data_IF_531362975760
#
_entry.id   IF_531362975760
#
_cell.length_a   1.000
_cell.length_b   1.000
_cell.length_c   1.000
_cell.angle_alpha   90.00
_cell.angle_beta   90.00
_cell.angle_gamma   90.00
#
_symmetry.space_group_name_H-M   'P 1'
#
loop_
_entity.id
_entity.type
_entity.pdbx_description
1 polymer ?
#
# COMPACT_ATOMS: atom_id res chain seq x y z
N UNK A 1 13.87 0.52 -12.14
CA UNK A 1 12.71 0.93 -11.38
C UNK A 1 12.04 -0.30 -11.56
N UNK A 2 12.57 -1.07 -9.98
CA UNK A 2 11.54 -2.22 -9.38
C UNK A 2 10.47 -2.57 -10.19
N UNK A 3 9.86 -3.85 -10.93
CA UNK A 3 8.47 -4.05 -10.86
C UNK A 3 7.53 -4.40 -10.05
N UNK A 4 6.93 -2.93 -9.73
CA UNK A 4 5.72 -3.59 -8.92
C UNK A 4 4.39 -3.75 -10.27
N UNK A 5 3.70 -5.20 -9.58
CA UNK A 5 3.11 -5.22 -10.65
C UNK A 5 1.75 -4.87 -10.04
N UNK A 6 1.49 -4.57 -11.29
CA UNK A 6 -0.18 -3.21 -11.26
C UNK A 6 -0.81 -4.03 -10.06
N UNK A 7 -1.39 -5.03 -9.72
CA UNK A 7 -1.80 -5.74 -8.56
C UNK A 7 -1.27 -5.66 -7.22
N UNK A 8 0.28 -5.24 -6.60
CA UNK A 8 1.03 -4.82 -5.87
C UNK A 8 0.35 -3.26 -5.73
N UNK A 9 0.84 -2.29 -6.48
CA UNK A 9 -0.07 -1.49 -6.57
C UNK A 9 -1.32 -1.02 -6.03
N UNK A 10 -2.20 -1.66 -6.72
CA UNK A 10 -3.79 -1.50 -6.34
C UNK A 10 -4.05 -1.89 -4.89
N UNK A 11 -3.29 -3.10 -4.15
CA UNK A 11 -2.85 -3.17 -2.84
C UNK A 11 -2.67 -2.10 -1.76
N UNK A 12 -1.53 -1.72 -2.63
CA UNK A 12 -1.31 -0.14 -1.66
C UNK A 12 -2.39 0.66 -1.31
N UNK A 13 -2.88 1.23 -2.76
CA UNK A 13 -3.84 2.31 -2.78
C UNK A 13 -4.87 1.28 -2.00
N UNK A 14 -5.36 0.40 -1.96
CA UNK A 14 -6.57 0.18 -1.50
C UNK A 14 -6.60 0.28 0.02
N UNK A 15 -5.07 -0.24 0.34
CA UNK A 15 -4.78 0.00 1.66
C UNK A 15 -4.30 1.30 2.03
N UNK A 16 -4.10 2.14 1.51
CA UNK A 16 -3.86 3.87 2.06
C UNK A 16 -5.31 4.71 2.00
N UNK A 17 -6.40 3.89 1.13
CA UNK A 17 -7.49 4.50 0.88
C UNK A 17 -8.38 4.48 1.78
N UNK A 18 -8.22 2.93 2.68
CA UNK A 18 -9.25 2.17 4.08
C UNK A 18 -9.24 3.13 4.90
N UNK A 19 -8.16 3.80 5.31
CA UNK A 19 -7.44 4.84 6.14
C UNK A 19 -9.09 6.21 6.54
N UNK A 20 -9.65 5.91 6.75
CA UNK A 20 -10.63 6.98 7.20
C UNK A 20 -10.29 8.63 7.77
N UNK A 21 -9.13 8.06 8.50
CA UNK A 21 -8.43 9.54 9.07
C UNK A 21 -7.08 10.36 8.33
N UNK A 22 -7.12 11.18 7.67
CA UNK A 22 -6.06 11.71 6.94
C UNK A 22 -4.72 11.86 7.24
N UNK A 23 -4.36 12.15 8.87
CA UNK A 23 -2.99 11.44 9.19
C UNK A 23 -2.72 10.30 8.95
N UNK A 24 -3.70 9.20 9.11
CA UNK A 24 -3.18 7.83 8.72
C UNK A 24 -3.13 7.16 8.00
N UNK A 25 -3.85 8.29 6.23
CA UNK A 25 -3.53 8.48 5.12
C UNK A 25 -2.24 8.46 4.41
N UNK A 26 -1.80 9.85 5.12
CA UNK A 26 0.09 10.61 5.02
C UNK A 26 0.76 9.35 5.61
N UNK A 27 0.53 9.06 6.97
CA UNK A 27 1.52 7.57 7.21
C UNK A 27 1.74 6.54 6.28
N UNK A 28 0.69 6.20 5.71
CA UNK A 28 0.53 4.87 4.65
C UNK A 28 1.02 5.58 3.49
N UNK A 29 1.18 6.31 2.70
CA UNK A 29 1.45 7.00 1.67
C UNK A 29 3.02 7.05 1.94
N UNK A 30 3.98 7.27 3.22
CA UNK A 30 4.81 7.31 3.07
C UNK A 30 5.64 6.21 4.00
N UNK A 31 4.90 5.37 4.29
CA UNK A 31 5.11 3.85 4.62
C UNK A 31 5.30 2.85 3.38
N UNK A 32 4.16 3.21 2.00
CA UNK A 32 4.48 2.38 1.03
C UNK A 32 5.27 2.91 0.47
N UNK A 33 6.05 4.34 0.52
CA UNK A 33 7.31 4.45 -0.35
C UNK A 33 8.29 3.94 0.13
N UNK A 34 8.25 3.21 1.77
CA UNK A 34 9.24 2.67 2.05
C UNK A 34 10.10 1.66 1.21
N UNK A 35 8.22 0.90 1.81
CA UNK A 35 7.72 -0.65 1.49
C UNK A 35 8.56 -1.19 0.08
N UNK A 36 8.17 -0.62 -0.52
CA UNK A 36 8.34 -0.50 -2.07
C UNK A 36 9.56 -0.55 -2.64
N UNK A 37 10.69 0.41 -2.20
CA UNK A 37 12.01 0.30 -2.01
C UNK A 37 12.21 -0.69 -1.25
N UNK A 38 12.38 -1.37 -0.07
CA UNK A 38 12.38 -2.50 0.38
C UNK A 38 12.13 -3.61 -0.65
N UNK A 39 11.41 -3.86 -1.95
CA UNK A 39 10.81 -4.72 -2.86
C UNK A 39 9.40 -5.10 -1.86
N UNK A 40 8.51 -4.74 -1.10
CA UNK A 40 7.77 -5.10 -0.53
C UNK A 40 6.72 -5.25 -1.55
N UNK A 41 5.93 -5.98 -2.05
CA UNK A 41 5.16 -6.10 -2.79
C UNK A 41 3.28 -6.31 -1.82
N UNK A 42 3.01 -5.86 -0.88
CA UNK A 42 2.27 -5.73 0.16
C UNK A 42 2.31 -5.07 1.05
N UNK A 43 1.28 -4.28 1.51
CA UNK A 43 1.35 -3.90 2.70
C UNK A 43 1.77 -4.66 4.06
N UNK A 44 2.52 -4.32 4.72
CA UNK A 44 2.84 -5.46 6.14
C UNK A 44 1.37 -5.00 6.82
N UNK A 45 0.59 -6.04 7.62
CA UNK A 45 -0.71 -6.07 8.03
C UNK A 45 -1.58 -6.12 7.27
N UNK A 46 -1.56 -6.18 5.69
CA UNK A 46 -2.98 -5.44 5.08
C UNK A 46 -3.62 -7.28 4.54
N UNK A 47 -4.59 -7.82 5.25
CA UNK A 47 -5.66 -8.32 4.92
C UNK A 47 -5.94 -9.40 3.15
N UNK A 48 -5.64 -8.20 2.27
CA UNK A 48 -6.21 -8.20 1.11
C UNK A 48 -7.33 -6.79 0.82
N UNK A 49 -7.48 -6.32 0.00
CA UNK A 49 -8.03 -5.89 -1.05
C UNK A 49 -9.75 -6.26 -0.96
N UNK A 50 -11.00 -5.73 -0.86
CA UNK A 50 -11.90 -6.80 -0.26
C UNK A 50 -12.69 -6.56 -2.32
N UNK A 51 -12.12 -5.31 -3.02
CA UNK A 51 -12.13 -5.25 -4.36
C UNK A 51 -11.45 -6.59 -5.74
N UNK A 52 -11.11 -7.69 -4.73
CA UNK A 52 -10.42 -8.53 -5.69
C UNK A 52 -11.07 -9.25 -5.89
#
# INVERSE_FOLDING_TARGET
MKNITPLARNEFICWIESAKKPETRARRIRRTREEIKEGKHRPCCWAGCPHR
#
